data_IF_302253922582
#
_entry.id   IF_302253922582
#
_cell.length_a   1.000
_cell.length_b   1.000
_cell.length_c   1.000
_cell.angle_alpha   90.00
_cell.angle_beta   90.00
_cell.angle_gamma   90.00
#
_symmetry.space_group_name_H-M   'P 1'
#
loop_
_entity.id
_entity.type
_entity.pdbx_description
1 polymer ?
#
# COMPACT_ATOMS: atom_id res chain seq x y z
N UNK A 1 -8.18 -28.94 -20.86
CA UNK A 1 -6.99 -28.24 -20.65
C UNK A 1 -6.70 -26.94 -21.07
N UNK A 2 -8.03 -25.70 -20.94
CA UNK A 2 -7.70 -24.43 -21.20
C UNK A 2 -7.10 -23.36 -19.94
N UNK A 3 -7.50 -24.16 -18.51
CA UNK A 3 -7.31 -23.61 -17.59
C UNK A 3 -5.96 -23.68 -17.00
N UNK A 4 -5.31 -25.04 -17.06
CA UNK A 4 -3.98 -25.22 -17.02
C UNK A 4 -3.05 -24.06 -17.80
N UNK A 5 -3.58 -23.54 -19.02
CA UNK A 5 -2.61 -22.50 -19.45
C UNK A 5 -2.89 -20.78 -18.90
N UNK A 6 -4.00 -20.85 -18.54
CA UNK A 6 -4.57 -19.62 -18.13
C UNK A 6 -3.65 -19.25 -17.07
N UNK A 7 -3.97 -20.29 -15.73
CA UNK A 7 -3.02 -20.70 -14.49
C UNK A 7 -1.84 -19.94 -14.42
N UNK A 8 -1.04 -21.18 -15.11
CA UNK A 8 0.17 -20.81 -16.19
C UNK A 8 0.54 -19.51 -16.22
N UNK A 9 -0.13 -18.93 -17.14
CA UNK A 9 -0.16 -17.36 -17.32
C UNK A 9 0.15 -16.37 -16.53
N UNK A 10 -1.24 -16.44 -15.28
CA UNK A 10 -1.45 -15.76 -13.98
C UNK A 10 -0.09 -15.50 -13.64
N UNK A 11 0.43 -17.14 -13.11
CA UNK A 11 1.82 -17.06 -12.32
C UNK A 11 2.64 -16.54 -13.20
N UNK A 12 3.18 -16.34 -14.04
CA UNK A 12 4.34 -15.98 -14.87
C UNK A 12 4.09 -14.05 -14.92
N UNK A 13 3.00 -13.94 -14.84
CA UNK A 13 2.35 -12.56 -14.42
C UNK A 13 3.09 -12.25 -12.99
N UNK A 14 2.05 -12.70 -12.05
CA UNK A 14 3.21 -12.43 -10.69
C UNK A 14 4.46 -12.61 -10.67
N UNK A 15 5.15 -13.51 -10.83
CA UNK A 15 6.33 -13.83 -11.19
C UNK A 15 7.53 -12.47 -12.03
N UNK A 16 6.89 -11.82 -12.43
CA UNK A 16 7.20 -10.36 -13.07
C UNK A 16 7.07 -9.32 -12.21
N UNK A 17 5.73 -9.19 -11.97
CA UNK A 17 5.99 -8.50 -10.76
C UNK A 17 6.81 -8.45 -9.07
N UNK A 18 7.00 -9.98 -8.62
CA UNK A 18 7.54 -9.68 -7.67
C UNK A 18 9.57 -9.78 -8.74
N UNK A 19 9.45 -10.00 -9.64
CA UNK A 19 10.92 -9.89 -9.92
C UNK A 19 10.83 -8.28 -9.80
N UNK A 20 10.36 -7.11 -10.11
CA UNK A 20 10.17 -5.88 -10.46
C UNK A 20 10.50 -5.41 -9.04
N UNK A 21 9.70 -6.21 -8.11
CA UNK A 21 9.69 -5.84 -6.89
C UNK A 21 11.13 -6.37 -6.15
N UNK A 22 12.32 -7.30 -6.42
CA UNK A 22 13.31 -7.27 -5.98
C UNK A 22 14.28 -6.63 -6.65
N UNK A 23 14.27 -6.06 -7.70
CA UNK A 23 14.98 -5.69 -8.60
C UNK A 23 15.02 -4.34 -8.23
N UNK A 24 14.06 -3.71 -7.20
CA UNK A 24 14.00 -2.46 -6.87
C UNK A 24 14.54 -2.50 -5.37
N UNK A 25 14.18 -3.76 -4.69
CA UNK A 25 15.22 -4.15 -3.68
C UNK A 25 16.70 -3.56 -3.79
N UNK A 26 17.03 -4.58 -4.77
CA UNK A 26 18.73 -4.26 -5.16
C UNK A 26 18.90 -3.12 -5.33
N UNK A 27 18.59 -2.40 -6.59
CA UNK A 27 19.35 -1.33 -6.93
C UNK A 27 18.52 -0.41 -6.89
N UNK A 28 17.12 -0.06 -6.41
CA UNK A 28 16.09 0.97 -6.67
C UNK A 28 15.31 1.39 -7.62
N UNK A 29 14.26 1.69 -7.85
CA UNK A 29 13.45 1.99 -9.05
C UNK A 29 14.48 2.89 -10.37
N UNK A 30 15.11 4.14 -10.15
CA UNK A 30 15.65 4.57 -10.93
C UNK A 30 16.54 3.50 -11.71
N UNK A 31 17.83 2.53 -11.07
CA UNK A 31 18.60 1.76 -11.91
C UNK A 31 18.19 0.67 -12.40
N UNK A 32 16.77 -0.05 -12.12
CA UNK A 32 16.10 -1.26 -12.19
C UNK A 32 15.62 -1.04 -13.96
N UNK A 33 15.82 -1.57 -14.14
CA UNK A 33 15.80 -2.11 -16.36
C UNK A 33 14.78 -3.59 -16.59
N UNK A 34 14.65 -3.87 -17.46
CA UNK A 34 13.75 -4.88 -17.60
C UNK A 34 14.58 -6.27 -18.04
N UNK A 35 16.14 -6.53 -17.84
CA UNK A 35 17.19 -7.28 -17.96
C UNK A 35 16.81 -7.42 -16.01
N UNK A 36 16.47 -6.88 -15.59
CA UNK A 36 16.62 -6.90 -13.92
C UNK A 36 15.59 -7.78 -13.50
N UNK A 37 14.49 -7.42 -14.15
CA UNK A 37 13.18 -7.89 -13.84
C UNK A 37 13.11 -9.17 -14.11
N UNK A 38 13.33 -9.28 -15.62
CA UNK A 38 12.76 -10.83 -15.99
C UNK A 38 15.01 -12.11 -15.43
N UNK A 39 15.43 -11.21 -14.61
CA UNK A 39 16.74 -11.79 -14.29
C UNK A 39 15.95 -12.46 -12.59
N UNK A 40 15.51 -11.54 -12.09
CA UNK A 40 14.97 -12.16 -10.69
C UNK A 40 13.35 -13.34 -11.11
N UNK A 41 12.73 -12.87 -12.59
CA UNK A 41 11.30 -13.81 -12.46
C UNK A 41 11.86 -14.98 -13.16
N UNK A 42 13.14 -15.06 -13.40
CA UNK A 42 13.31 -16.02 -14.55
C UNK A 42 12.78 -16.61 -15.49
N UNK A 43 12.73 -15.46 -16.27
CA UNK A 43 12.09 -14.87 -17.24
C UNK A 43 12.61 -14.81 -18.81
N UNK A 44 12.38 -15.12 -19.44
CA UNK A 44 12.93 -14.02 -20.66
C UNK A 44 11.90 -12.35 -21.53
N UNK A 45 13.35 -11.57 -21.85
CA UNK A 45 12.59 -10.19 -22.07
C UNK A 45 11.36 -10.76 -23.42
N UNK A 46 11.32 -11.53 -24.13
CA UNK A 46 10.02 -12.08 -24.73
C UNK A 46 9.33 -12.17 -24.12
N UNK A 47 8.93 -13.03 -23.00
CA UNK A 47 7.97 -13.36 -21.95
C UNK A 47 7.35 -11.98 -21.47
N UNK A 48 8.69 -10.91 -20.84
CA UNK A 48 7.94 -9.46 -20.50
C UNK A 48 6.62 -9.05 -21.00
N UNK A 49 6.94 -8.48 -22.68
CA UNK A 49 6.92 -8.26 -23.56
C UNK A 49 5.37 -8.80 -24.09
N UNK A 50 4.93 -9.40 -23.55
CA UNK A 50 3.50 -10.43 -23.58
C UNK A 50 2.69 -9.95 -22.38
N UNK A 51 3.27 -9.33 -21.61
CA UNK A 51 2.47 -9.18 -20.45
C UNK A 51 2.38 -7.71 -20.22
N UNK A 52 3.86 -6.84 -20.25
CA UNK A 52 3.84 -5.55 -20.28
C UNK A 52 4.73 -4.83 -21.74
N UNK A 53 3.90 -4.07 -21.96
CA UNK A 53 4.54 -2.84 -22.96
C UNK A 53 5.56 -2.19 -22.42
N UNK A 54 5.82 -1.77 -21.19
CA UNK A 54 7.12 -1.35 -20.87
C UNK A 54 7.51 -1.30 -19.25
N UNK A 55 8.41 -1.18 -18.72
CA UNK A 55 8.21 -1.05 -17.58
C UNK A 55 7.20 -0.15 -16.53
N UNK A 56 7.11 1.16 -17.09
CA UNK A 56 6.09 1.33 -16.52
C UNK A 56 4.79 1.01 -15.93
N UNK A 57 3.97 0.01 -16.96
CA UNK A 57 3.11 -0.65 -17.10
C UNK A 57 3.14 -1.76 -15.77
N UNK A 58 4.24 -2.64 -15.90
CA UNK A 58 4.48 -3.24 -14.71
C UNK A 58 4.45 -2.61 -13.68
N UNK A 59 5.01 -1.64 -13.48
CA UNK A 59 5.34 -1.10 -11.75
C UNK A 59 3.73 0.03 -11.62
N UNK A 60 2.64 -0.04 -12.63
CA UNK A 60 1.60 0.49 -12.10
C UNK A 60 0.59 -0.87 -12.03
N UNK A 61 0.99 -1.95 -12.48
CA UNK A 61 0.17 -3.51 -11.36
C UNK A 61 1.20 -3.63 -10.18
N UNK A 62 1.94 -3.32 -10.31
CA UNK A 62 2.59 -3.51 -8.67
C UNK A 62 2.08 -2.27 -7.92
N UNK A 63 2.43 -1.27 -8.10
CA UNK A 63 1.43 -0.12 -7.25
C UNK A 63 -0.03 -0.67 -6.75
N UNK A 64 -0.89 -1.45 -7.37
CA UNK A 64 -2.12 -1.73 -7.37
C UNK A 64 -2.32 -3.23 -6.67
N UNK A 65 -1.37 -3.90 -7.09
CA UNK A 65 -0.81 -5.42 -5.96
C UNK A 65 -0.75 -4.79 -4.55
N UNK A 66 0.15 -3.92 -4.93
CA UNK A 66 0.63 -3.41 -3.46
C UNK A 66 -0.23 -2.13 -2.59
N UNK A 67 -0.82 -2.16 -3.03
CA UNK A 67 -2.33 -1.43 -2.06
C UNK A 67 -3.38 -2.26 -2.22
N UNK A 68 -3.60 -3.03 -2.72
CA UNK A 68 -4.94 -4.58 -2.20
C UNK A 68 -3.85 -4.89 -1.20
N UNK A 69 -2.78 -5.29 -0.69
CA UNK A 69 -2.12 -6.28 0.15
C UNK A 69 -2.03 -5.27 0.93
N UNK A 70 -1.64 -4.11 0.82
CA UNK A 70 -1.81 -2.85 2.49
C UNK A 70 -3.21 -2.99 2.83
N UNK A 71 -4.30 -2.59 2.47
CA UNK A 71 -5.58 -3.27 2.68
C UNK A 71 -6.03 -4.17 3.07
N UNK A 72 -5.73 -5.35 2.72
CA UNK A 72 -5.94 -7.03 3.03
C UNK A 72 -5.18 -6.75 4.60
N UNK A 73 -3.84 -6.71 4.69
CA UNK A 73 -3.02 -6.62 5.89
C UNK A 73 -3.63 -5.81 6.56
N UNK A 74 -3.95 -4.74 6.61
CA UNK A 74 -4.83 -3.72 7.46
C UNK A 74 -5.53 -4.03 7.79
N UNK A 75 -6.84 -4.94 7.03
CA UNK A 75 -7.76 -5.06 7.26
C UNK A 75 -7.96 -6.57 8.42
N UNK A 76 -6.80 -7.44 8.11
CA UNK A 76 -6.84 -8.99 8.77
C UNK A 76 -6.00 -8.08 10.22
N UNK A 77 -5.60 -7.24 10.46
CA UNK A 77 -4.74 -7.61 11.50
C UNK A 77 -6.13 -6.43 12.67
N UNK A 78 -6.68 -5.75 12.16
CA UNK A 78 -8.26 -5.54 13.38
C UNK A 78 -9.40 -6.17 13.52
N UNK A 79 -9.15 -6.38 15.07
CA UNK A 79 -9.93 -7.13 15.84
C UNK A 79 -11.21 -6.22 15.83
N UNK A 80 -12.56 -6.67 15.09
CA UNK A 80 -13.61 -5.92 15.63
C UNK A 80 -14.38 -5.63 16.36
N UNK A 81 -14.31 -6.33 17.20
CA UNK A 81 -14.68 -6.90 18.65
C UNK A 81 -13.88 -5.56 19.18
N UNK A 82 -12.80 -5.22 19.30
CA UNK A 82 -12.37 -4.81 20.09
C UNK A 82 -12.87 -3.20 20.19
N UNK A 83 -12.70 -2.14 21.49
CA UNK A 83 -12.69 -0.73 21.32
C UNK A 83 -12.33 0.14 19.67
N UNK A 84 -12.74 1.04 19.14
CA UNK A 84 -12.76 1.38 18.20
C UNK A 84 -11.55 2.38 18.59
N UNK A 85 -11.13 2.68 19.37
CA UNK A 85 -9.38 3.51 19.24
C UNK A 85 -8.42 2.21 19.17
N UNK A 86 -8.56 1.43 19.73
CA UNK A 86 -7.82 0.13 19.52
C UNK A 86 -7.73 -0.52 18.38
N UNK A 87 -9.07 -0.88 17.80
CA UNK A 87 -8.97 -0.69 15.83
C UNK A 87 -7.99 -0.03 15.02
N UNK A 88 -8.04 1.12 15.54
CA UNK A 88 -7.26 2.42 15.06
C UNK A 88 -5.73 2.02 14.84
N UNK A 89 -5.85 1.24 16.45
CA UNK A 89 -4.40 1.81 17.09
C UNK A 89 -3.46 0.41 16.22
N UNK A 90 -4.26 -0.63 15.64
CA UNK A 90 -4.49 -1.94 15.37
C UNK A 90 -3.77 -1.18 13.33
N UNK A 91 -4.58 -0.68 13.10
CA UNK A 91 -4.68 -0.27 11.93
C UNK A 91 -3.66 0.29 11.33
N UNK A 92 -3.05 1.21 12.12
CA UNK A 92 -1.74 2.28 11.66
C UNK A 92 -0.51 1.14 12.15
N UNK A 93 -0.14 0.82 13.27
CA UNK A 93 0.73 -0.63 13.53
C UNK A 93 0.74 -1.47 12.22
N UNK A 94 -0.18 -1.84 11.79
CA UNK A 94 -0.36 -2.74 10.72
C UNK A 94 0.44 -2.11 9.11
N UNK A 95 -0.19 -0.78 9.18
CA UNK A 95 0.24 -0.11 8.39
C UNK A 95 1.60 0.16 8.18
N UNK A 96 2.72 0.87 9.32
CA UNK A 96 3.60 1.31 9.49
C UNK A 96 5.00 -0.38 9.32
N UNK A 97 3.92 -1.47 10.15
CA UNK A 97 5.01 -2.69 10.00
C UNK A 97 4.83 -2.89 8.50
N UNK A 98 3.86 -2.66 7.36
CA UNK A 98 4.27 -3.07 6.12
C UNK A 98 5.10 -2.15 5.47
N UNK A 99 5.21 -0.97 5.76
CA UNK A 99 6.35 -0.14 5.12
C UNK A 99 7.53 -0.25 6.07
N UNK A 100 7.59 -0.75 7.29
CA UNK A 100 9.23 -0.96 7.66
C UNK A 100 9.73 -2.08 6.89
N UNK A 101 8.85 -3.06 7.11
CA UNK A 101 9.35 -4.12 6.30
C UNK A 101 10.02 -4.12 5.11
N UNK A 102 9.18 -3.05 4.22
CA UNK A 102 9.65 -3.30 2.97
C UNK A 102 10.12 -1.63 2.49
N UNK A 103 10.72 -0.74 3.26
CA UNK A 103 11.19 0.35 2.85
C UNK A 103 11.29 1.14 1.80
N UNK A 104 12.76 0.02 1.08
CA UNK A 104 13.00 0.61 -0.53
C UNK A 104 11.95 0.41 -1.45
N UNK A 105 10.93 -0.74 -1.12
CA UNK A 105 9.71 -0.75 -2.00
C UNK A 105 8.57 0.44 -1.61
N UNK A 106 8.50 1.15 -0.39
CA UNK A 106 7.76 1.67 -0.15
C UNK A 106 7.69 3.35 -0.56
N UNK A 107 9.50 3.62 -0.75
CA UNK A 107 10.01 4.90 -1.42
C UNK A 107 9.51 4.96 -2.64
N UNK A 108 9.87 3.38 -3.31
CA UNK A 108 10.08 3.34 -4.97
C UNK A 108 8.22 3.75 -5.28
N UNK A 109 7.04 2.92 -4.92
CA UNK A 109 6.00 2.94 -5.27
C UNK A 109 5.29 4.38 -4.29
N UNK A 110 6.11 4.87 -3.99
CA UNK A 110 5.81 6.53 -3.49
C UNK A 110 6.28 7.67 -3.95
N UNK A 111 7.52 7.30 -5.40
CA UNK A 111 7.93 8.56 -6.09
C UNK A 111 7.58 9.21 -6.50
N UNK A 112 7.78 10.66 -6.43
CA UNK A 112 6.90 11.34 -7.55
C UNK A 112 7.69 11.44 -8.96
N UNK A 113 8.89 10.83 -9.05
CA UNK A 113 9.80 11.15 -10.22
C UNK A 113 9.72 9.66 -11.38
N UNK A 114 8.27 9.58 -11.55
CA UNK A 114 8.00 8.48 -12.21
C UNK A 114 6.89 9.07 -13.52
N UNK A 115 6.62 8.55 -14.11
CA UNK A 115 5.70 8.54 -15.40
C UNK A 115 4.52 9.19 -14.77
N UNK A 116 3.45 9.59 -16.06
CA UNK A 116 1.73 10.02 -15.66
C UNK A 116 1.24 8.77 -15.08
N UNK A 117 1.11 7.86 -15.84
CA UNK A 117 0.56 6.61 -15.74
C UNK A 117 0.82 6.00 -14.22
N UNK A 118 2.21 5.85 -13.56
CA UNK A 118 2.42 5.29 -12.76
C UNK A 118 1.81 6.52 -11.36
N UNK A 119 1.77 8.25 -11.74
CA UNK A 119 1.63 8.98 -10.56
C UNK A 119 -0.16 8.46 -10.38
N UNK A 120 -1.20 8.44 -11.50
CA UNK A 120 -2.48 8.16 -11.63
C UNK A 120 -2.73 6.91 -10.76
N UNK A 121 -1.83 6.10 -10.84
CA UNK A 121 -2.25 4.31 -10.29
C UNK A 121 -1.80 4.92 -8.53
N UNK A 122 -1.04 5.70 -7.81
CA UNK A 122 -0.52 5.93 -6.92
C UNK A 122 -1.59 6.52 -6.17
N UNK A 123 -2.42 7.78 -6.84
CA UNK A 123 -3.53 8.11 -6.87
C UNK A 123 -4.86 7.44 -6.67
N UNK A 124 -4.83 7.06 -7.46
CA UNK A 124 -6.63 5.99 -6.96
C UNK A 124 -5.91 5.00 -5.94
N UNK A 125 -4.57 4.34 -5.90
CA UNK A 125 -4.16 3.40 -4.57
C UNK A 125 -4.39 4.25 -3.67
N UNK A 126 -3.94 5.62 -3.59
CA UNK A 126 -4.44 6.45 -2.00
C UNK A 126 -5.74 6.21 -1.84
N UNK A 127 -6.44 6.85 -3.03
CA UNK A 127 -8.24 6.90 -3.17
C UNK A 127 -8.83 5.66 -2.66
N UNK A 128 -8.27 4.34 -3.27
CA UNK A 128 -8.79 3.09 -2.57
C UNK A 128 -8.86 3.24 -1.10
N UNK A 129 -7.86 3.19 -0.57
CA UNK A 129 -7.46 3.27 1.31
C UNK A 129 -7.74 4.27 1.70
N UNK A 130 -8.30 5.33 1.21
CA UNK A 130 -9.42 6.32 2.09
C UNK A 130 -10.77 5.74 1.75
N UNK A 131 -11.60 5.54 0.64
CA UNK A 131 -12.13 4.21 0.94
C UNK A 131 -12.41 3.27 1.86
N UNK A 132 -11.69 2.34 1.94
CA UNK A 132 -11.88 1.41 2.89
C UNK A 132 -11.64 1.99 3.99
N UNK A 133 -10.66 2.87 4.58
CA UNK A 133 -10.83 4.05 5.82
C UNK A 133 -11.93 4.00 6.74
N UNK A 134 -12.84 4.92 5.24
CA UNK A 134 -14.05 5.65 5.06
C UNK A 134 -15.30 4.34 5.53
N UNK A 135 -15.40 3.16 5.24
CA UNK A 135 -16.37 2.12 5.04
C UNK A 135 -15.63 1.44 6.17
N UNK A 136 -14.44 1.33 7.27
CA UNK A 136 -13.89 0.89 8.75
C UNK A 136 -14.55 1.38 9.36
N UNK A 137 -14.71 3.10 8.69
CA UNK A 137 -15.16 3.53 10.30
C UNK A 137 -16.31 3.77 10.45
N UNK A 138 -17.38 3.57 9.29
CA UNK A 138 -18.49 3.67 8.97
C UNK A 138 -19.21 2.39 9.65
N UNK A 139 -18.47 1.28 9.78
CA UNK A 139 -18.82 -0.46 9.95
C UNK A 139 -18.70 -0.88 11.12
N UNK A 140 -17.98 0.22 12.29
CA UNK A 140 -17.64 -0.21 13.63
C UNK A 140 -18.88 0.66 14.47
N UNK A 141 -20.12 0.04 15.01
CA UNK A 141 -21.00 0.33 15.88
C UNK A 141 -20.52 -0.30 17.42
N UNK A 142 -20.43 0.28 17.95
CA UNK A 142 -20.50 0.13 19.45
C UNK A 142 -21.66 0.02 19.75
N UNK A 143 -22.63 -1.05 20.43
CA UNK A 143 -23.78 -1.31 20.64
C UNK A 143 -24.18 0.37 21.73
N UNK A 144 -25.49 1.01 20.86
CA UNK A 144 -26.39 2.02 20.80
C UNK A 144 -25.79 3.41 20.51
N UNK A 145 -24.72 3.86 19.64
CA UNK A 145 -25.02 5.20 18.95
C UNK A 145 -24.20 4.33 17.68
N UNK A 146 -24.63 5.28 16.58
CA UNK A 146 -24.02 5.34 14.84
C UNK A 146 -23.15 5.83 15.32
N UNK A 147 -22.24 5.48 14.92
CA UNK A 147 -21.00 6.13 14.33
C UNK A 147 -21.06 7.28 13.69
N UNK A 148 -19.86 8.12 14.24
CA UNK A 148 -19.88 9.78 13.13
C UNK A 148 -19.56 9.57 12.14
N UNK A 149 -19.70 8.69 10.95
CA UNK A 149 -18.65 8.69 9.89
C UNK A 149 -17.33 10.31 9.98
N UNK A 150 -16.37 9.78 9.58
CA UNK A 150 -15.55 10.54 9.46
C UNK A 150 -15.70 11.23 7.53
N UNK A 151 -15.40 12.25 7.37
CA UNK A 151 -15.73 12.44 5.98
C UNK A 151 -14.27 12.34 5.01
N UNK A 152 -14.73 12.05 3.85
CA UNK A 152 -13.40 11.74 3.11
C UNK A 152 -12.35 12.25 2.93
N UNK A 153 -12.75 13.64 3.50
CA UNK A 153 -11.60 14.77 3.09
C UNK A 153 -11.00 14.31 4.15
N UNK A 154 -11.66 14.23 5.59
CA UNK A 154 -10.75 13.54 6.99
C UNK A 154 -9.57 12.32 6.62
N UNK A 155 -10.71 11.40 6.33
CA UNK A 155 -9.97 10.34 6.03
C UNK A 155 -8.27 10.33 5.01
N UNK A 156 -8.75 10.90 3.90
CA UNK A 156 -7.82 11.52 3.38
C UNK A 156 -6.79 12.47 3.46
N UNK A 157 -6.77 13.30 4.51
CA UNK A 157 -6.23 13.80 5.08
C UNK A 157 -4.81 13.07 6.14
N UNK A 158 -6.04 12.40 6.72
CA UNK A 158 -5.10 11.65 7.87
C UNK A 158 -3.88 10.33 6.80
N UNK A 159 -4.75 9.85 6.46
CA UNK A 159 -3.97 8.75 5.27
C UNK A 159 -2.61 9.26 4.43
N UNK A 160 -2.78 10.96 3.59
CA UNK A 160 -1.90 10.81 3.43
C UNK A 160 -0.58 11.49 4.33
N UNK A 161 -1.55 12.56 5.27
CA UNK A 161 -0.02 12.58 6.08
C UNK A 161 0.18 11.70 7.35
N UNK A 162 -0.27 10.55 7.32
CA UNK A 162 0.56 9.11 8.09
C UNK A 162 1.51 9.04 7.23
N UNK A 163 1.19 8.76 5.97
CA UNK A 163 1.90 8.05 4.61
C UNK A 163 3.14 8.28 4.54
N UNK A 164 3.26 10.34 4.23
CA UNK A 164 4.30 11.57 3.69
C UNK A 164 5.18 11.73 5.54
N UNK A 165 4.55 11.24 6.57
CA UNK A 165 5.38 11.41 7.62
C UNK A 165 6.36 9.85 7.85
N UNK A 166 5.36 8.86 7.62
CA UNK A 166 6.40 7.34 7.50
C UNK A 166 7.34 7.33 6.71
N UNK A 167 7.26 7.77 5.10
CA UNK A 167 8.01 7.73 4.38
C UNK A 167 9.14 8.92 4.54
N UNK A 168 8.91 9.94 5.28
CA UNK A 168 9.93 10.83 5.39
C UNK A 168 10.86 9.75 6.87
N UNK A 169 10.24 9.52 7.40
CA UNK A 169 11.05 9.01 8.53
C UNK A 169 11.76 7.72 8.10
N UNK A 170 11.61 7.22 7.15
CA UNK A 170 12.24 5.73 6.31
C UNK A 170 13.15 6.82 5.61
N UNK A 171 13.35 7.76 4.54
CA UNK A 171 14.69 8.08 3.92
C UNK A 171 14.98 8.86 4.94
N UNK A 172 15.35 9.63 6.13
CA UNK A 172 15.87 9.86 7.25
C UNK A 172 16.47 8.69 8.01
N UNK A 173 16.18 7.60 7.35
CA UNK A 173 16.14 5.81 8.24
C UNK A 173 16.09 6.23 9.93
N UNK A 174 15.35 7.25 10.20
CA UNK A 174 14.35 7.16 11.55
C UNK A 174 13.58 5.82 11.78
N UNK A 175 13.36 5.82 12.94
CA UNK A 175 12.45 4.52 13.19
C UNK A 175 10.95 5.31 13.53
N UNK A 176 10.03 4.10 12.86
CA UNK A 176 8.48 4.71 12.84
C UNK A 176 7.66 4.35 14.13
N UNK A 177 8.41 4.12 15.01
CA UNK A 177 7.42 4.77 16.79
C UNK A 177 7.04 5.65 16.97
N UNK A 178 7.64 6.68 16.63
CA UNK A 178 7.23 8.31 16.92
C UNK A 178 6.16 8.73 15.79
N UNK A 179 6.33 7.94 14.69
CA UNK A 179 5.05 8.68 13.48
C UNK A 179 3.59 7.55 14.03
N UNK A 180 4.30 6.35 14.61
CA UNK A 180 2.89 5.70 14.91
C UNK A 180 2.40 6.32 16.34
N UNK A 181 2.97 6.84 17.39
CA UNK A 181 3.00 7.85 18.53
C UNK A 181 1.89 8.80 18.20
N UNK A 182 2.32 9.49 17.18
CA UNK A 182 1.81 10.88 16.97
C UNK A 182 0.06 10.82 16.39
N UNK A 183 0.34 9.70 14.97
CA UNK A 183 -0.61 9.61 14.56
C UNK A 183 -2.19 8.77 15.60
N UNK A 184 -1.70 8.34 16.27
CA UNK A 184 -2.53 7.07 17.44
C UNK A 184 -3.00 8.45 18.20
N UNK A 185 -2.49 9.04 18.81
CA UNK A 185 -3.00 10.66 19.44
C UNK A 185 -3.63 11.40 18.55
N UNK A 186 -3.58 11.89 16.87
CA UNK A 186 -4.33 12.53 16.16
C UNK A 186 -5.66 12.00 15.93
N UNK A 187 -5.48 10.34 15.60
CA UNK A 187 -6.66 9.83 15.11
C UNK A 187 -7.77 9.42 16.12
N UNK A 188 -7.48 9.31 17.57
CA UNK A 188 -8.42 9.27 18.54
C UNK A 188 -8.74 10.90 18.55
N UNK A 189 -7.90 11.98 18.55
CA UNK A 189 -8.65 13.04 19.09
C UNK A 189 -9.56 13.62 18.09
N UNK A 190 -10.00 13.37 16.76
CA UNK A 190 -10.50 13.21 15.54
C UNK A 190 -11.64 12.12 16.03
N UNK A 191 -11.71 11.12 16.45
CA UNK A 191 -12.93 10.57 16.78
C UNK A 191 -13.71 10.72 18.21
N UNK A 192 -12.92 10.97 19.47
CA UNK A 192 -13.34 11.70 20.54
C UNK A 192 -14.11 12.66 20.31
N UNK A 193 -13.99 13.97 19.22
CA UNK A 193 -14.61 14.66 18.88
C UNK A 193 -15.86 14.67 18.05
N UNK A 194 -15.96 13.33 17.42
CA UNK A 194 -16.78 12.89 16.35
C UNK A 194 -17.99 12.13 16.92
N UNK A 195 -17.87 12.01 18.10
CA UNK A 195 -18.37 10.95 19.49
C UNK A 195 -19.57 11.41 20.53
#
# INVERSE_FOLDING_TARGET
MPADRTAKVAEQHLRLLDGLAAAIREKGLVHTQVSDIVGHAHASRRTFYKHFVDKDACLVELVDLSTSRIIETVSAAIDLDSPRAVQIEQAIDAYLAILSGEPALALALSSPSVGERVLRAQREGLERFVEFLVALMAGTTQAGAPPAPISVECAYLLASGLRAAALRAIERTDGLERVGGEAKVIFKAILDRNA
#
